data_IF_591703211296
#
_entry.id   IF_591703211296
#
_cell.length_a   1.000
_cell.length_b   1.000
_cell.length_c   1.000
_cell.angle_alpha   90.00
_cell.angle_beta   90.00
_cell.angle_gamma   90.00
#
_symmetry.space_group_name_H-M   'P 1'
#
loop_
_entity.id
_entity.type
_entity.pdbx_description
1 polymer ?
#
# COMPACT_ATOMS: atom_id res chain seq x y z
N UNK A 1 -3.55 28.51 5.57
CA UNK A 1 -5.01 28.43 5.37
C UNK A 1 -5.14 27.27 4.93
N UNK A 2 -4.97 26.60 5.75
CA UNK A 2 -5.11 24.97 5.55
C UNK A 2 -6.23 24.12 5.21
N UNK A 3 -6.23 23.63 3.79
CA UNK A 3 -7.30 22.89 3.24
C UNK A 3 -6.90 21.24 4.38
N UNK A 4 -7.98 21.23 4.40
CA UNK A 4 -8.32 19.53 4.93
C UNK A 4 -9.49 18.88 4.58
N UNK A 5 -9.07 17.78 3.48
CA UNK A 5 -9.67 17.07 2.88
C UNK A 5 -9.75 15.67 3.59
N UNK A 6 -11.01 15.21 3.47
CA UNK A 6 -11.21 13.99 4.64
C UNK A 6 -12.03 13.53 3.55
N UNK A 7 -11.66 11.98 3.16
CA UNK A 7 -12.55 10.97 2.84
C UNK A 7 -12.85 9.96 4.02
N UNK A 8 -14.45 10.17 4.54
CA UNK A 8 -15.20 9.05 5.18
C UNK A 8 -15.81 7.88 4.38
N UNK A 9 -15.11 6.67 4.56
CA UNK A 9 -15.36 5.26 4.06
C UNK A 9 -15.49 4.19 4.70
N UNK A 10 -17.37 3.99 5.07
CA UNK A 10 -17.09 3.26 6.10
C UNK A 10 -17.96 2.11 4.72
N UNK A 11 -17.08 1.04 4.82
CA UNK A 11 -17.61 -0.46 4.09
C UNK A 11 -17.67 -1.44 5.83
N UNK A 12 -18.18 -2.11 6.26
CA UNK A 12 -18.57 -2.84 7.34
C UNK A 12 -18.99 -3.90 6.91
N UNK A 13 -17.89 -5.27 6.38
CA UNK A 13 -17.81 -6.83 6.46
C UNK A 13 -17.03 -7.44 7.30
N UNK A 14 -17.49 -8.52 8.25
CA UNK A 14 -16.79 -9.48 8.87
C UNK A 14 -16.67 -10.76 8.09
N UNK A 15 -15.99 -10.54 6.95
CA UNK A 15 -15.46 -12.03 6.44
C UNK A 15 -13.97 -12.51 7.06
N UNK A 16 -13.97 -12.87 7.94
CA UNK A 16 -12.29 -13.52 8.38
C UNK A 16 -12.49 -15.16 8.12
N UNK A 17 -11.25 -15.25 7.45
CA UNK A 17 -10.59 -16.97 7.22
C UNK A 17 -9.60 -16.54 6.85
N UNK A 18 -8.56 -17.71 7.25
CA UNK A 18 -7.21 -18.09 6.62
C UNK A 18 -7.37 -18.38 5.39
N UNK A 19 -6.58 -17.41 4.65
CA UNK A 19 -6.25 -17.42 2.96
C UNK A 19 -4.53 -17.85 2.96
N UNK A 20 -4.44 -19.00 1.82
CA UNK A 20 -2.86 -19.34 1.84
C UNK A 20 -2.05 -17.84 1.29
N UNK A 21 -1.11 -17.41 1.84
CA UNK A 21 -0.79 -15.92 1.10
C UNK A 21 0.77 -16.34 1.19
N UNK A 22 1.10 -16.03 -0.34
CA UNK A 22 3.04 -15.79 -0.53
C UNK A 22 3.25 -14.23 -0.50
N UNK A 23 4.04 -14.12 0.37
CA UNK A 23 4.62 -12.58 0.74
C UNK A 23 6.23 -12.39 0.48
N UNK A 24 6.15 -11.69 0.07
CA UNK A 24 7.68 -10.97 -0.82
C UNK A 24 7.83 -9.46 -0.48
N UNK A 25 8.80 -9.65 -0.54
CA UNK A 25 9.89 -7.87 -0.22
C UNK A 25 11.41 -8.27 -0.74
N UNK A 26 11.62 -7.21 -1.43
CA UNK A 26 12.64 -6.52 -2.46
C UNK A 26 13.34 -5.17 -2.07
N UNK A 27 15.13 -5.67 -1.99
CA UNK A 27 15.09 -3.86 -2.29
C UNK A 27 15.30 -3.54 -3.91
N UNK A 28 14.36 -2.82 -4.42
CA UNK A 28 14.19 -2.28 -5.88
C UNK A 28 15.65 -1.68 -6.54
N UNK A 29 16.11 -0.11 -5.84
CA UNK A 29 16.55 0.56 -5.74
C UNK A 29 16.80 1.60 -5.09
N UNK A 30 17.78 2.73 -5.33
CA UNK A 30 18.33 4.15 -4.67
C UNK A 30 17.87 4.81 -5.29
N UNK A 31 16.47 5.66 -4.87
CA UNK A 31 16.64 6.62 -6.11
C UNK A 31 15.79 7.75 -5.34
N UNK A 32 15.84 8.84 -5.82
CA UNK A 32 15.10 10.77 -5.86
C UNK A 32 13.81 10.86 -5.32
N UNK A 33 13.29 11.01 -4.14
CA UNK A 33 12.08 11.30 -4.11
C UNK A 33 12.12 12.43 -3.82
N UNK A 34 10.72 13.55 -4.40
CA UNK A 34 10.59 14.62 -4.30
C UNK A 34 9.80 14.95 -2.99
N UNK A 35 9.85 15.46 -2.19
CA UNK A 35 9.11 15.86 -0.59
C UNK A 35 9.47 17.38 -0.46
N UNK A 36 8.15 17.89 -0.46
CA UNK A 36 8.12 19.55 -0.24
C UNK A 36 9.35 20.53 -0.84
N UNK A 37 9.29 19.91 -2.65
CA UNK A 37 10.50 20.64 -3.52
C UNK A 37 11.92 20.41 -3.44
N UNK A 38 12.15 19.44 -2.05
CA UNK A 38 13.45 19.20 -1.86
C UNK A 38 13.26 17.52 -2.53
N UNK A 39 14.66 17.39 -3.03
CA UNK A 39 14.65 15.81 -3.56
C UNK A 39 15.27 15.39 -2.12
N UNK A 40 14.88 13.56 -1.88
CA UNK A 40 14.98 13.22 -0.53
C UNK A 40 15.86 11.96 -1.56
N UNK A 41 17.44 11.21 -0.74
CA UNK A 41 17.35 10.08 -1.73
C UNK A 41 16.76 9.08 -0.85
N UNK A 42 16.24 7.79 -1.18
CA UNK A 42 15.47 6.72 -0.70
C UNK A 42 15.90 5.70 -1.03
N UNK A 43 15.90 4.45 -0.20
CA UNK A 43 15.94 2.88 -0.59
C UNK A 43 14.40 2.93 -0.87
N UNK A 44 13.83 2.26 -1.88
CA UNK A 44 12.58 2.00 -2.90
C UNK A 44 13.00 0.08 -2.25
N UNK A 45 12.07 0.29 -1.37
CA UNK A 45 11.62 -1.54 -1.06
C UNK A 45 10.21 -1.49 -1.34
N UNK A 46 10.14 -2.58 -2.55
CA UNK A 46 9.01 -3.16 -2.58
C UNK A 46 8.45 -4.82 -1.29
N UNK A 47 7.59 -4.32 -1.26
CA UNK A 47 6.59 -5.79 -0.44
C UNK A 47 5.60 -6.25 -0.72
N UNK A 48 4.83 -7.40 -0.44
CA UNK A 48 3.25 -7.85 -1.07
C UNK A 48 3.17 -9.13 -0.55
N UNK A 49 1.58 -9.11 -1.17
CA UNK A 49 1.61 -10.80 -0.82
C UNK A 49 0.80 -11.12 -2.32
N UNK A 50 0.54 -12.57 -2.70
CA UNK A 50 -0.18 -13.26 -3.50
C UNK A 50 -1.25 -14.09 -2.95
N UNK A 51 -2.49 -13.92 -2.52
CA UNK A 51 -3.44 -14.47 -1.98
C UNK A 51 -3.82 -15.68 -3.03
N UNK A 52 -3.67 -16.78 -2.41
CA UNK A 52 -4.81 -18.18 -2.65
C UNK A 52 -3.60 -18.34 -4.41
N UNK A 53 -4.73 -18.92 -5.32
CA UNK A 53 -4.46 -19.36 -7.02
C UNK A 53 -5.32 -18.87 -7.39
N UNK A 54 -5.62 -18.70 -8.39
CA UNK A 54 -6.88 -18.94 -9.70
C UNK A 54 -7.61 -19.90 -9.46
N UNK A 55 -8.86 -19.59 -8.97
CA UNK A 55 -10.12 -20.86 -8.70
C UNK A 55 -10.03 -20.97 -7.39
N UNK A 56 -9.15 -20.15 -6.09
CA UNK A 56 -9.88 -20.38 -4.66
C UNK A 56 -10.70 -19.76 -3.94
N UNK A 57 -11.24 -19.76 -3.29
CA UNK A 57 -12.21 -18.91 -3.02
C UNK A 57 -11.78 -17.04 -2.57
N UNK A 58 -10.77 -16.87 -2.26
CA UNK A 58 -10.45 -15.81 -2.47
C UNK A 58 -9.22 -15.98 -3.22
N UNK A 59 -8.79 -15.08 -4.22
CA UNK A 59 -7.52 -14.75 -4.70
C UNK A 59 -7.18 -13.29 -4.90
N UNK A 60 -5.87 -13.05 -4.76
CA UNK A 60 -5.42 -11.78 -5.48
C UNK A 60 -3.84 -11.46 -5.27
N UNK A 61 -3.84 -9.90 -4.97
CA UNK A 61 -2.83 -9.60 -4.78
C UNK A 61 -2.32 -8.13 -4.19
N UNK A 62 -1.65 -8.05 -3.32
CA UNK A 62 -1.17 -6.53 -2.76
C UNK A 62 0.31 -6.10 -3.44
N UNK A 63 0.40 -5.00 -3.84
CA UNK A 63 1.55 -5.17 -4.51
C UNK A 63 1.91 -3.62 -3.47
N UNK A 64 3.00 -3.27 -2.54
CA UNK A 64 3.30 -2.34 -1.73
C UNK A 64 4.47 -1.61 -2.48
N UNK A 65 4.56 -0.77 -2.65
CA UNK A 65 6.71 0.26 -2.80
C UNK A 65 6.35 1.47 -1.35
N UNK A 66 7.37 1.22 -0.64
CA UNK A 66 7.90 2.33 0.27
C UNK A 66 9.34 2.86 0.30
N UNK A 67 9.77 3.67 0.10
CA UNK A 67 10.50 4.84 -0.26
C UNK A 67 11.07 5.51 1.74
N UNK A 68 12.14 4.64 2.15
CA UNK A 68 12.75 5.10 3.41
C UNK A 68 13.83 6.13 3.18
N UNK A 69 14.00 7.28 3.08
CA UNK A 69 14.61 8.62 3.15
C UNK A 69 16.24 7.59 4.26
N UNK A 70 17.28 7.95 3.56
CA UNK A 70 18.75 7.14 3.84
C UNK A 70 19.59 8.10 5.09
N UNK A 71 19.11 9.67 4.68
CA UNK A 71 19.72 10.28 6.13
C UNK A 71 18.70 10.14 7.47
N UNK A 72 17.21 10.12 6.92
CA UNK A 72 16.26 10.19 8.28
C UNK A 72 15.53 9.05 8.23
N UNK A 73 14.73 8.08 9.42
CA UNK A 73 14.44 6.51 9.51
C UNK A 73 12.65 6.95 8.72
N UNK A 74 12.44 7.83 7.84
CA UNK A 74 11.40 8.00 8.17
C UNK A 74 10.72 7.15 6.08
N UNK A 75 9.58 7.52 6.13
CA UNK A 75 8.57 7.11 4.99
C UNK A 75 8.47 8.41 4.39
N UNK A 76 9.06 8.44 3.08
CA UNK A 76 8.76 9.45 2.45
C UNK A 76 8.08 9.55 1.18
N UNK A 77 7.57 8.42 0.86
CA UNK A 77 6.58 7.44 -0.11
C UNK A 77 6.43 6.58 0.02
N UNK A 78 4.96 6.12 -0.33
CA UNK A 78 4.44 4.95 -0.60
C UNK A 78 3.42 4.57 -1.65
N UNK A 79 3.56 3.77 -2.27
CA UNK A 79 2.47 3.00 -3.07
C UNK A 79 1.84 1.55 -2.51
N UNK A 80 0.04 2.16 -2.81
CA UNK A 80 -0.35 0.16 -3.17
C UNK A 80 -1.01 0.40 -4.02
N UNK A 81 -1.08 -0.88 -4.88
CA UNK A 81 -1.65 -1.51 -5.91
C UNK A 81 -2.34 -2.87 -5.16
N UNK A 82 -3.72 -3.03 -4.74
CA UNK A 82 -4.52 -4.17 -4.37
C UNK A 82 -5.54 -4.66 -5.62
N UNK A 83 -5.60 -6.23 -5.45
CA UNK A 83 -6.50 -6.33 -6.86
C UNK A 83 -6.75 -7.79 -6.06
N UNK A 84 -8.06 -7.62 -5.10
CA UNK A 84 -8.42 -9.12 -4.44
C UNK A 84 -9.82 -9.27 -4.93
N UNK A 85 -10.33 -10.62 -5.06
CA UNK A 85 -11.03 -10.98 -5.17
C UNK A 85 -12.12 -12.30 -4.11
N UNK A 86 -12.95 -12.18 -3.90
CA UNK A 86 -13.27 -13.21 -3.12
C UNK A 86 -14.87 -13.77 -3.35
N UNK A 87 -15.07 -14.95 -3.21
CA UNK A 87 -16.68 -15.66 -3.27
C UNK A 87 -17.10 -15.74 -2.09
N UNK A 88 -18.43 -15.12 -1.75
CA UNK A 88 -19.54 -15.25 -1.06
C UNK A 88 -20.69 -16.36 -1.07
N UNK A 89 -21.39 -16.69 -0.40
CA UNK A 89 -22.26 -17.29 -0.63
C UNK A 89 -23.33 -16.42 -1.41
N UNK A 90 -23.23 -15.12 -1.01
CA UNK A 90 -24.14 -14.42 -2.06
C UNK A 90 -23.46 -13.90 -3.66
N UNK A 91 -22.51 -14.54 -3.57
CA UNK A 91 -21.91 -14.29 -5.03
C UNK A 91 -20.30 -13.88 -4.97
N UNK A 92 -19.80 -13.24 -5.55
CA UNK A 92 -18.59 -12.73 -6.59
C UNK A 92 -18.48 -12.01 -6.25
N UNK A 93 -17.51 -11.21 -4.96
CA UNK A 93 -16.98 -9.89 -4.89
C UNK A 93 -15.69 -9.39 -5.34
N UNK A 94 -15.31 -8.57 -5.83
CA UNK A 94 -13.77 -7.85 -6.00
C UNK A 94 -13.53 -6.43 -5.65
N UNK A 95 -12.35 -6.62 -4.89
CA UNK A 95 -11.80 -5.25 -4.59
C UNK A 95 -10.37 -4.59 -5.00
N UNK A 96 -10.58 -3.84 -5.34
CA UNK A 96 -9.66 -2.92 -5.68
C UNK A 96 -9.23 -1.77 -5.69
N UNK A 97 -7.88 -1.50 -5.10
CA UNK A 97 -7.59 -0.11 -4.02
C UNK A 97 -6.32 -0.04 -4.59
N UNK A 98 -6.08 1.30 -4.92
CA UNK A 98 -5.24 1.62 -5.36
C UNK A 98 -4.81 3.42 -4.57
N UNK A 99 -3.51 3.43 -4.33
CA UNK A 99 -3.38 4.67 -3.53
C UNK A 99 -1.74 5.11 -3.69
N UNK A 100 -1.15 6.54 -4.14
CA UNK A 100 -0.23 6.95 -3.51
C UNK A 100 0.06 7.99 -2.44
N UNK A 101 0.74 8.12 -1.69
CA UNK A 101 1.16 9.13 -0.29
C UNK A 101 2.75 9.12 -0.93
N UNK A 102 2.56 10.85 -0.13
CA UNK A 102 3.69 11.55 -0.41
C UNK A 102 3.91 12.11 1.13
N UNK A 103 5.46 12.35 1.63
CA UNK A 103 5.32 13.35 2.44
C UNK A 103 5.32 14.55 2.15
N UNK A 104 4.50 15.51 2.72
CA UNK A 104 4.36 16.81 2.40
C UNK A 104 5.17 17.71 3.38
N UNK A 105 6.09 16.91 4.28
CA UNK A 105 6.95 17.92 5.04
C UNK A 105 8.06 16.48 5.80
N UNK A 106 9.32 16.64 5.60
CA UNK A 106 10.31 15.98 7.04
C UNK A 106 10.32 16.52 8.07
N UNK A 107 9.87 17.67 8.41
CA UNK A 107 9.80 18.18 10.12
C UNK A 107 8.36 17.13 10.64
N UNK A 108 8.81 16.07 11.56
CA UNK A 108 7.92 15.73 12.19
C UNK A 108 6.64 16.93 12.98
N UNK A 109 5.53 16.62 12.74
CA UNK A 109 4.74 17.52 13.70
C UNK A 109 4.82 17.46 15.14
N UNK A 110 5.44 18.33 16.09
CA UNK A 110 5.43 18.57 17.16
C UNK A 110 4.34 18.55 18.04
#
# INVERSE_FOLDING_TARGET
VGHRSSVTCTAKSDMSGVVPATVYYEVVAIEDVEVAGRAVEAIKVRFGSNLGKPGDSSYGSYDNHLWFALEEPVIVKRTLDANVTTTTPVGKVSFKESFELVAQSMKPRS
#
